data_IF_761630422332
#
_entry.id   IF_761630422332
#
_cell.length_a   1.000
_cell.length_b   1.000
_cell.length_c   1.000
_cell.angle_alpha   90.00
_cell.angle_beta   90.00
_cell.angle_gamma   90.00
#
_symmetry.space_group_name_H-M   'P 1'
#
loop_
_entity.id
_entity.type
_entity.pdbx_description
1 polymer ?
#
# COMPACT_ATOMS: atom_id res chain seq x y z
N UNK A 1 -0.69 8.79 7.58
CA UNK A 1 -1.77 7.72 8.16
C UNK A 1 -2.63 8.34 9.37
N UNK A 2 -3.96 8.50 9.02
CA UNK A 2 -4.63 9.40 9.61
C UNK A 2 -5.77 8.03 10.71
N UNK A 3 -5.90 7.88 12.07
CA UNK A 3 -6.40 7.11 12.63
C UNK A 3 -7.91 7.52 12.52
N UNK A 4 -8.16 6.79 12.83
CA UNK A 4 -10.03 7.52 13.14
C UNK A 4 -10.50 6.28 14.15
N UNK A 5 -12.03 6.15 14.77
CA UNK A 5 -12.12 5.70 15.75
C UNK A 5 -12.27 3.89 15.36
N UNK A 6 -11.77 3.40 16.61
CA UNK A 6 -11.37 2.05 16.79
C UNK A 6 -12.94 1.07 16.93
N UNK A 7 -13.19 -0.06 15.94
CA UNK A 7 -14.31 -0.56 16.37
C UNK A 7 -13.93 -1.49 17.69
N UNK A 8 -15.43 -1.79 18.58
CA UNK A 8 -14.94 -2.82 18.88
C UNK A 8 -14.56 -4.07 18.88
N UNK A 9 -13.74 -5.14 18.69
CA UNK A 9 -13.95 -6.92 18.77
C UNK A 9 -15.00 -7.40 18.57
N UNK A 10 -15.37 -7.97 17.69
CA UNK A 10 -16.46 -9.30 18.00
C UNK A 10 -15.67 -10.28 18.84
N UNK A 11 -16.78 -10.96 19.39
CA UNK A 11 -16.79 -12.17 20.47
C UNK A 11 -15.36 -13.36 19.63
N UNK A 12 -13.88 -13.21 19.90
CA UNK A 12 -13.07 -14.11 19.43
C UNK A 12 -12.25 -13.28 18.82
N UNK A 13 -12.39 -12.22 18.58
CA UNK A 13 -11.71 -11.42 17.19
C UNK A 13 -11.29 -10.41 18.11
N UNK A 14 -10.36 -9.53 17.14
CA UNK A 14 -9.96 -8.89 17.04
C UNK A 14 -10.50 -7.17 16.79
N UNK A 15 -9.81 -6.25 17.29
CA UNK A 15 -10.19 -5.07 17.51
C UNK A 15 -9.92 -4.26 15.78
N UNK A 16 -10.97 -3.91 15.37
CA UNK A 16 -10.91 -3.28 13.54
C UNK A 16 -10.46 -1.88 13.92
N UNK A 17 -9.52 -0.92 13.44
CA UNK A 17 -9.41 -0.05 13.00
C UNK A 17 -10.10 0.85 11.55
N UNK A 18 -10.23 1.64 11.32
CA UNK A 18 -9.82 2.30 10.07
C UNK A 18 -8.67 3.64 10.24
N UNK A 19 -8.38 3.65 8.72
CA UNK A 19 -7.42 5.16 8.65
C UNK A 19 -7.21 5.29 7.37
N UNK A 20 -7.20 6.33 7.43
CA UNK A 20 -6.71 7.78 6.50
C UNK A 20 -5.62 7.39 6.04
N UNK A 21 -5.04 7.50 5.18
CA UNK A 21 -3.80 7.42 4.21
C UNK A 21 -3.56 8.76 3.47
N UNK A 22 -2.29 9.33 3.29
CA UNK A 22 -1.66 10.33 2.52
C UNK A 22 -0.12 10.05 2.52
N UNK A 23 0.29 9.70 1.50
CA UNK A 23 1.90 9.42 0.92
C UNK A 23 2.38 10.46 0.02
N UNK A 24 3.49 11.20 0.39
CA UNK A 24 4.44 11.72 -0.70
C UNK A 24 5.27 10.47 -1.06
N UNK A 25 5.82 10.44 -2.76
CA UNK A 25 6.71 9.80 -3.56
C UNK A 25 7.58 10.67 -3.96
N UNK A 26 8.94 10.05 -3.81
CA UNK A 26 9.79 11.11 -4.47
C UNK A 26 11.20 10.05 -5.35
N UNK A 27 11.24 10.34 -6.72
CA UNK A 27 12.18 9.58 -6.93
C UNK A 27 11.36 9.53 -8.53
N UNK A 28 11.47 7.95 -8.66
CA UNK A 28 11.18 7.99 -10.28
C UNK A 28 9.71 7.62 -10.43
N UNK A 29 9.32 7.05 -8.93
CA UNK A 29 7.87 7.30 -8.60
C UNK A 29 7.32 8.59 -7.51
N UNK A 30 6.94 9.42 -8.31
CA UNK A 30 7.22 11.08 -7.74
C UNK A 30 5.33 11.00 -7.92
N UNK A 31 5.06 11.77 -6.97
CA UNK A 31 3.67 12.31 -6.60
C UNK A 31 2.78 12.41 -5.20
N UNK A 32 1.45 11.67 -5.51
CA UNK A 32 0.98 11.81 -3.94
C UNK A 32 -0.24 10.63 -4.16
N UNK A 33 -0.56 10.18 -2.92
CA UNK A 33 -1.42 8.14 -2.74
C UNK A 33 -2.18 8.78 -1.33
N UNK A 34 -3.72 8.70 -1.76
CA UNK A 34 -4.60 9.10 -0.91
C UNK A 34 -5.45 7.60 -0.67
N UNK A 35 -5.62 7.01 0.15
CA UNK A 35 -6.80 6.08 0.57
C UNK A 35 -7.06 5.94 1.99
N UNK A 36 -7.39 4.52 2.06
CA UNK A 36 -8.20 3.98 3.06
C UNK A 36 -7.51 2.63 3.41
N UNK A 37 -6.99 2.76 5.13
CA UNK A 37 -6.85 0.88 5.21
C UNK A 37 -7.33 0.77 6.49
N UNK A 38 -7.95 -0.75 6.31
CA UNK A 38 -8.59 -1.06 7.19
C UNK A 38 -7.62 -2.35 8.29
N UNK A 39 -7.58 -2.31 9.23
CA UNK A 39 -6.67 -3.40 9.84
C UNK A 39 -7.41 -3.81 10.97
N UNK A 40 -7.05 -5.31 11.85
CA UNK A 40 -7.25 -6.10 12.71
C UNK A 40 -6.20 -6.51 13.54
N UNK A 41 -6.19 -5.64 15.15
CA UNK A 41 -5.44 -6.08 15.57
C UNK A 41 -4.47 -5.07 15.76
N UNK A 42 -3.20 -4.95 16.08
CA UNK A 42 -2.25 -3.86 16.02
C UNK A 42 -0.54 -4.67 16.47
N UNK A 43 0.11 -4.32 15.14
CA UNK A 43 1.86 -4.83 15.05
C UNK A 43 2.35 -4.46 16.33
N UNK A 44 2.48 -6.19 17.54
CA UNK A 44 3.27 -5.95 18.74
C UNK A 44 3.76 -7.20 18.83
N UNK A 45 5.05 -7.44 19.45
CA UNK A 45 5.50 -8.83 19.63
C UNK A 45 3.96 -9.53 20.60
N UNK A 46 4.22 -10.98 19.86
CA UNK A 46 3.10 -11.99 20.52
C UNK A 46 1.76 -11.54 20.05
N UNK A 47 1.10 -10.65 19.02
CA UNK A 47 0.01 -10.38 18.55
C UNK A 47 -0.20 -10.65 17.23
N UNK A 48 -0.87 -11.26 16.64
CA UNK A 48 -1.46 -11.24 15.17
C UNK A 48 -2.13 -10.19 15.32
N UNK A 49 -2.07 -10.12 13.54
CA UNK A 49 -2.47 -8.75 13.09
C UNK A 49 -2.71 -8.60 11.61
N UNK A 50 -3.35 -8.06 11.01
CA UNK A 50 -4.08 -8.17 9.18
C UNK A 50 -3.97 -6.85 8.85
N UNK A 51 -3.83 -6.20 8.08
CA UNK A 51 -4.44 -5.27 7.12
C UNK A 51 -4.87 -5.21 5.76
N UNK A 52 -5.57 -4.51 5.53
CA UNK A 52 -5.97 -4.22 3.66
C UNK A 52 -6.01 -2.74 3.41
N UNK A 53 -5.71 -2.26 2.27
CA UNK A 53 -5.57 -0.64 2.25
C UNK A 53 -5.53 -0.64 0.66
N UNK A 54 -6.32 0.31 -0.23
CA UNK A 54 -6.11 1.00 -1.30
C UNK A 54 -5.73 2.36 -1.38
N UNK A 55 -4.80 2.98 -2.05
CA UNK A 55 -4.35 3.50 -2.08
C UNK A 55 -4.26 4.21 -3.57
N UNK A 56 -4.93 5.65 -4.23
CA UNK A 56 -5.17 5.89 -5.40
C UNK A 56 -3.69 7.42 -5.82
N UNK A 57 -2.84 6.63 -6.52
CA UNK A 57 -1.62 7.27 -6.68
C UNK A 57 -1.90 8.33 -7.72
N UNK A 58 -1.35 9.65 -8.09
CA UNK A 58 -1.46 10.36 -8.84
C UNK A 58 -0.18 11.39 -8.91
N UNK A 59 0.34 11.28 -10.18
CA UNK A 59 1.69 11.43 -10.43
C UNK A 59 2.38 11.34 -11.50
N UNK A 60 3.68 10.79 -11.56
CA UNK A 60 4.63 10.71 -12.35
C UNK A 60 5.41 9.38 -11.95
N UNK A 61 5.41 8.64 -13.11
CA UNK A 61 6.81 7.47 -13.07
C UNK A 61 7.72 7.22 -14.24
N UNK A 62 8.46 7.45 -13.96
CA UNK A 62 9.84 7.35 -14.76
C UNK A 62 9.27 8.79 -15.57
N UNK A 63 8.73 10.09 -15.22
CA UNK A 63 8.62 10.91 -16.39
C UNK A 63 7.45 10.67 -17.22
N UNK A 64 6.42 9.31 -17.09
CA UNK A 64 5.16 9.83 -17.34
C UNK A 64 4.17 10.15 -16.44
N UNK A 65 3.22 11.19 -16.77
CA UNK A 65 1.74 11.60 -16.04
C UNK A 65 0.63 10.30 -16.38
N UNK A 66 0.57 10.52 -14.58
CA UNK A 66 -0.62 9.38 -14.80
C UNK A 66 -1.07 9.09 -13.33
N UNK A 67 -2.06 8.14 -12.96
CA UNK A 67 -2.41 7.94 -11.78
C UNK A 67 -2.57 6.43 -11.24
N UNK A 68 -2.76 5.60 -10.64
CA UNK A 68 -3.37 4.35 -10.47
C UNK A 68 -3.36 4.02 -9.17
N UNK A 69 -4.37 2.29 -8.92
CA UNK A 69 -4.49 2.26 -7.24
C UNK A 69 -3.52 1.09 -7.25
N UNK A 70 -3.15 1.28 -6.06
CA UNK A 70 -2.29 0.46 -5.42
C UNK A 70 -3.07 -0.52 -4.05
N UNK A 71 -2.80 -2.13 -3.98
CA UNK A 71 -3.39 -2.81 -3.39
C UNK A 71 -2.51 -3.34 -2.54
N UNK A 72 -3.00 -2.91 -1.26
CA UNK A 72 -1.60 -3.38 -0.09
C UNK A 72 -2.34 -4.25 1.01
N UNK A 73 -1.53 -5.37 1.13
CA UNK A 73 -2.07 -6.54 1.89
C UNK A 73 -0.84 -6.80 3.05
N UNK A 74 -1.05 -7.06 4.24
CA UNK A 74 -0.25 -7.10 4.86
C UNK A 74 -0.52 -8.04 6.31
N UNK A 75 0.01 -8.99 6.60
CA UNK A 75 -0.16 -9.73 7.99
C UNK A 75 0.73 -9.86 8.78
N UNK A 76 0.87 -10.34 9.97
CA UNK A 76 1.83 -10.53 10.96
C UNK A 76 1.08 -11.57 11.77
N UNK A 77 1.97 -12.55 12.05
CA UNK A 77 1.85 -13.70 13.11
C UNK A 77 2.48 -13.46 14.31
N UNK A 78 1.77 -14.31 15.73
CA UNK A 78 2.14 -14.20 16.66
C UNK A 78 3.37 -14.34 17.22
N UNK A 79 3.97 -15.31 16.27
CA UNK A 79 5.68 -15.17 16.20
C UNK A 79 6.37 -14.34 15.23
N UNK A 80 5.84 -13.36 14.80
CA UNK A 80 6.43 -12.05 14.28
C UNK A 80 6.93 -12.42 12.88
N UNK A 81 5.94 -13.51 12.08
CA UNK A 81 6.83 -13.79 10.62
C UNK A 81 5.58 -12.85 10.38
N UNK A 82 5.47 -11.69 9.03
CA UNK A 82 5.16 -10.73 8.52
C UNK A 82 5.39 -11.58 6.78
N UNK A 83 4.18 -10.69 6.18
CA UNK A 83 3.94 -11.38 4.78
C UNK A 83 3.17 -9.97 4.26
N UNK A 84 3.93 -9.28 3.24
CA UNK A 84 3.68 -7.91 3.04
C UNK A 84 3.50 -7.95 1.61
N UNK A 85 2.16 -7.32 1.08
CA UNK A 85 2.29 -7.14 -0.80
C UNK A 85 1.52 -6.21 -0.99
N UNK A 86 1.89 -5.55 -2.18
CA UNK A 86 1.43 -4.33 -2.59
C UNK A 86 2.16 -4.42 -4.31
N UNK A 87 0.07 -4.66 -4.95
CA UNK A 87 0.16 -4.51 -6.42
C UNK A 87 -0.70 -2.97 -7.09
N UNK A 88 -0.31 -3.20 -8.29
CA UNK A 88 -1.22 -2.28 -8.94
C UNK A 88 -2.40 -3.26 -9.07
N UNK A 89 -3.44 -2.42 -9.06
CA UNK A 89 -4.59 -3.33 -9.21
C UNK A 89 -4.89 -3.03 -11.10
N UNK A 90 -5.06 -4.16 -11.62
CA UNK A 90 -5.13 -4.48 -13.15
C UNK A 90 -6.14 -2.92 -13.83
N UNK A 91 -6.07 -2.22 -14.67
CA UNK A 91 -6.80 -1.50 -15.25
C UNK A 91 -7.38 -0.42 -14.97
N UNK A 92 -6.12 -0.08 -13.58
CA UNK A 92 -6.36 1.19 -13.13
C UNK A 92 -5.73 2.39 -13.84
N UNK A 93 -4.58 1.80 -14.58
CA UNK A 93 -3.44 3.21 -14.88
C UNK A 93 -4.58 4.19 -15.70
N UNK A 94 -4.42 5.38 -15.80
CA UNK A 94 -4.78 6.24 -16.28
C UNK A 94 -3.65 7.15 -16.80
N UNK A 95 -3.86 8.07 -18.11
CA UNK A 95 -3.02 9.05 -18.88
C UNK A 95 -1.85 8.13 -19.06
N UNK A 96 -0.84 9.05 -19.27
CA UNK A 96 0.67 7.55 -19.76
C UNK A 96 0.65 6.43 -19.04
N UNK A 97 0.03 6.33 -17.94
CA UNK A 97 0.06 4.47 -16.87
C UNK A 97 -0.95 3.79 -17.45
N UNK A 98 -1.64 4.35 -18.69
CA UNK A 98 -2.82 3.06 -18.98
C UNK A 98 -2.45 1.45 -19.30
N UNK A 99 -2.63 0.92 -18.56
CA UNK A 99 -2.18 -0.72 -18.47
C UNK A 99 -1.06 -0.75 -17.59
N UNK A 100 -0.80 -0.52 -16.76
CA UNK A 100 0.31 -0.46 -15.64
C UNK A 100 -0.10 -1.48 -15.35
N UNK A 101 1.12 -2.47 -14.92
CA UNK A 101 0.95 -3.51 -14.18
C UNK A 101 2.22 -3.50 -13.27
N UNK A 102 2.46 -4.01 -11.93
CA UNK A 102 3.36 -4.29 -11.14
C UNK A 102 3.32 -4.46 -9.67
N UNK A 103 4.36 -4.57 -9.03
CA UNK A 103 4.68 -4.95 -7.69
C UNK A 103 5.44 -4.07 -7.22
N UNK A 104 5.24 -3.26 -5.71
CA UNK A 104 6.19 -2.37 -5.23
C UNK A 104 6.66 -2.96 -3.99
N UNK A 105 8.08 -3.08 -4.11
CA UNK A 105 8.57 -3.95 -2.50
C UNK A 105 9.39 -2.66 -1.82
N UNK A 106 8.84 -2.98 -0.30
CA UNK A 106 9.32 -1.83 0.43
C UNK A 106 10.20 -2.49 0.99
N UNK A 107 11.31 -1.76 1.25
CA UNK A 107 12.96 -2.21 2.04
C UNK A 107 12.77 -1.32 3.25
N UNK A 108 13.67 -1.29 4.46
CA UNK A 108 14.05 -0.88 5.48
C UNK A 108 15.49 -1.13 5.74
N UNK A 109 16.13 0.28 5.28
CA UNK A 109 17.52 0.01 5.47
C UNK A 109 17.94 1.11 6.48
N UNK A 110 18.58 0.87 7.27
CA UNK A 110 19.04 2.04 8.46
C UNK A 110 17.83 2.75 9.25
N UNK A 111 16.47 2.33 9.52
CA UNK A 111 15.60 3.32 9.38
C UNK A 111 15.18 3.81 8.74
N UNK A 112 15.37 4.06 7.45
CA UNK A 112 14.99 4.63 6.06
C UNK A 112 13.97 3.68 5.21
N UNK A 113 12.67 3.92 4.71
CA UNK A 113 11.97 3.16 3.62
C UNK A 113 12.27 3.21 2.11
N UNK A 114 12.68 2.30 1.66
CA UNK A 114 13.19 2.40 0.21
C UNK A 114 11.88 1.20 -0.52
N UNK A 115 11.52 1.81 -2.20
CA UNK A 115 10.77 1.54 -2.31
C UNK A 115 10.93 0.74 -3.90
N UNK A 116 10.97 -0.39 -4.21
CA UNK A 116 11.42 -1.12 -5.43
C UNK A 116 10.25 -1.32 -6.65
N UNK A 117 9.88 -0.80 -7.48
CA UNK A 117 8.56 -0.71 -8.29
C UNK A 117 9.28 -1.61 -9.61
N UNK A 118 8.58 -3.01 -9.61
CA UNK A 118 8.93 -3.88 -10.86
C UNK A 118 7.60 -3.69 -11.58
N UNK A 119 8.09 -3.01 -12.54
CA UNK A 119 6.17 -2.89 -13.69
C UNK A 119 6.69 -3.18 -14.92
N UNK A 120 5.52 -3.04 -15.32
CA UNK A 120 5.14 -3.31 -16.91
C UNK A 120 4.15 -2.56 -17.97
N UNK A 121 4.51 -1.87 -19.14
CA UNK A 121 3.34 -1.07 -19.38
C UNK A 121 3.34 -1.18 -21.04
N UNK A 122 2.32 -1.46 -21.53
CA UNK A 122 2.06 -1.45 -22.95
C UNK A 122 3.00 -0.80 -23.74
N UNK A 123 3.69 -1.10 -24.90
CA UNK A 123 3.81 -0.41 -25.89
C UNK A 123 3.25 0.41 -26.43
N UNK A 124 3.39 1.64 -26.64
CA UNK A 124 2.95 2.94 -26.80
C UNK A 124 3.39 2.90 -28.65
N UNK A 125 2.27 2.90 -29.74
CA UNK A 125 2.57 3.40 -31.19
C UNK A 125 2.36 4.46 -31.57
#
# INVERSE_FOLDING_TARGET
VTPEAQAAAPDGGLPTSRMAIAKTFVGGLSGRATGVMLAAGAPAPGNAAAYVAVDQFNGTLDGRAGGFVLLHRGTMTREGASDLSVTVASDTGTGALEGLEGTLTIRVENGRHFYDFAYTLPERR
#
